data_IF_446694265819
#
_entry.id   IF_446694265819
#
_cell.length_a   1.000
_cell.length_b   1.000
_cell.length_c   1.000
_cell.angle_alpha   90.00
_cell.angle_beta   90.00
_cell.angle_gamma   90.00
#
_symmetry.space_group_name_H-M   'P 1'
#
loop_
_entity.id
_entity.type
_entity.pdbx_description
1 polymer ?
#
# COMPACT_ATOMS: atom_id res chain seq x y z
N UNK A 1 -49.46 -25.15 26.68
CA UNK A 1 -49.83 -24.16 25.75
C UNK A 1 -48.34 -22.70 25.72
N UNK A 2 -48.67 -22.24 26.76
CA UNK A 2 -47.34 -20.89 27.36
C UNK A 2 -45.42 -21.36 26.69
N UNK A 3 -45.55 -22.65 27.43
CA UNK A 3 -44.32 -23.06 27.16
C UNK A 3 -43.75 -22.96 25.98
N UNK A 4 -44.25 -23.68 24.77
CA UNK A 4 -43.97 -23.45 23.54
C UNK A 4 -43.89 -23.09 23.01
N UNK A 5 -44.64 -21.30 23.28
CA UNK A 5 -44.31 -20.04 22.39
C UNK A 5 -43.02 -19.45 23.26
N UNK A 6 -42.68 -19.89 24.08
CA UNK A 6 -41.33 -19.39 24.69
C UNK A 6 -40.29 -19.90 24.20
N UNK A 7 -40.51 -20.66 23.76
CA UNK A 7 -39.68 -22.10 23.40
C UNK A 7 -38.70 -21.24 21.94
N UNK A 8 -40.18 -20.73 21.41
CA UNK A 8 -40.45 -20.44 19.92
C UNK A 8 -39.35 -19.50 19.79
N UNK A 9 -39.53 -17.87 20.53
CA UNK A 9 -38.90 -17.03 20.86
C UNK A 9 -37.66 -17.01 20.77
N UNK A 10 -37.42 -17.82 21.56
CA UNK A 10 -35.36 -18.26 22.04
C UNK A 10 -34.95 -18.64 20.73
N UNK A 11 -35.55 -19.60 19.96
CA UNK A 11 -34.74 -19.64 18.99
C UNK A 11 -34.95 -19.11 18.14
N UNK A 12 -35.99 -17.96 17.76
CA UNK A 12 -35.99 -17.09 16.67
C UNK A 12 -34.48 -16.38 17.35
N UNK A 13 -34.69 -15.52 18.79
CA UNK A 13 -33.52 -14.68 18.32
C UNK A 13 -32.37 -15.19 19.11
N UNK A 14 -31.96 -16.34 18.94
CA UNK A 14 -30.37 -17.09 18.81
C UNK A 14 -30.20 -16.89 17.56
N UNK A 15 -31.22 -17.35 16.58
CA UNK A 15 -30.52 -17.15 14.91
C UNK A 15 -30.77 -15.98 14.38
N UNK A 16 -31.67 -15.00 15.02
CA UNK A 16 -31.35 -13.73 14.25
C UNK A 16 -29.75 -13.43 15.08
N UNK A 17 -29.27 -13.20 16.12
CA UNK A 17 -28.49 -13.23 16.92
C UNK A 17 -27.03 -13.78 16.00
N UNK A 18 -27.25 -14.85 15.73
CA UNK A 18 -25.87 -15.98 14.78
C UNK A 18 -25.96 -14.72 13.53
N UNK A 19 -27.15 -14.32 12.96
CA UNK A 19 -27.23 -13.78 11.60
C UNK A 19 -25.84 -12.57 11.34
N UNK A 20 -26.48 -11.97 12.77
CA UNK A 20 -26.27 -10.14 12.85
C UNK A 20 -24.30 -10.80 13.03
N UNK A 21 -23.62 -11.68 14.01
CA UNK A 21 -22.72 -11.97 14.70
C UNK A 21 -21.85 -12.35 13.15
N UNK A 22 -22.51 -12.95 12.33
CA UNK A 22 -21.95 -13.87 10.48
C UNK A 22 -21.50 -12.46 9.87
N UNK A 23 -22.74 -11.66 9.99
CA UNK A 23 -22.66 -10.32 8.49
C UNK A 23 -21.73 -9.75 9.43
N UNK A 24 -21.57 -8.89 10.90
CA UNK A 24 -20.27 -8.40 11.10
C UNK A 24 -19.08 -8.94 11.33
N UNK A 25 -19.05 -10.25 11.13
CA UNK A 25 -17.85 -10.76 10.97
C UNK A 25 -17.30 -10.85 9.43
N UNK A 26 -18.11 -10.95 8.17
CA UNK A 26 -17.80 -10.91 7.19
C UNK A 26 -17.05 -9.13 6.77
N UNK A 27 -18.08 -8.37 7.21
CA UNK A 27 -17.83 -6.94 7.13
C UNK A 27 -16.38 -6.49 7.41
N UNK A 28 -16.27 -7.10 8.61
CA UNK A 28 -14.93 -6.79 9.45
C UNK A 28 -13.57 -7.47 8.35
N UNK A 29 -13.92 -8.57 7.94
CA UNK A 29 -13.04 -9.22 7.54
C UNK A 29 -12.24 -8.79 5.88
N UNK A 30 -13.52 -8.04 5.14
CA UNK A 30 -13.52 -6.83 3.88
C UNK A 30 -13.08 -5.95 4.52
N UNK A 31 -13.47 -5.16 5.47
CA UNK A 31 -12.69 -4.29 6.36
C UNK A 31 -10.76 -4.26 5.78
N UNK A 32 -10.35 -5.46 6.70
CA UNK A 32 -9.40 -5.58 6.86
C UNK A 32 -8.83 -5.62 5.17
N UNK A 33 -8.95 -6.66 4.56
CA UNK A 33 -8.62 -6.84 2.97
C UNK A 33 -8.69 -5.27 2.47
N UNK A 34 -9.49 -4.52 2.89
CA UNK A 34 -9.73 -3.30 1.79
C UNK A 34 -8.12 -2.13 2.65
N UNK A 35 -8.27 -2.46 3.57
CA UNK A 35 -7.26 -1.38 4.20
C UNK A 35 -5.53 -2.19 4.16
N UNK A 36 -5.72 -3.41 3.86
CA UNK A 36 -4.59 -4.36 3.25
C UNK A 36 -4.35 -3.86 1.86
N UNK A 37 -4.76 -3.93 0.97
CA UNK A 37 -4.99 -3.37 -0.61
C UNK A 37 -4.58 -2.49 -0.42
N UNK A 38 -4.99 -1.25 0.30
CA UNK A 38 -4.62 0.21 -0.02
C UNK A 38 -2.96 0.37 0.36
N UNK A 39 -2.89 -0.45 1.81
CA UNK A 39 -1.37 0.02 2.22
C UNK A 39 -0.20 -1.04 1.04
N UNK A 40 -0.57 -2.22 0.36
CA UNK A 40 0.23 -2.90 -0.58
C UNK A 40 0.52 -1.54 -1.45
N UNK A 41 -1.13 -1.45 -2.16
CA UNK A 41 -1.02 -0.45 -3.75
C UNK A 41 0.09 0.67 -3.45
N UNK A 42 0.18 1.62 -2.12
CA UNK A 42 0.81 2.63 -1.49
C UNK A 42 2.51 2.49 -1.64
N UNK A 43 2.95 1.16 -1.15
CA UNK A 43 4.02 0.09 -1.23
C UNK A 43 4.40 0.22 -2.77
N UNK A 44 3.22 -0.44 -3.42
CA UNK A 44 3.82 -0.66 -4.57
C UNK A 44 4.46 0.63 -5.72
N UNK A 45 3.12 1.83 -5.65
CA UNK A 45 3.26 2.99 -5.92
C UNK A 45 5.05 3.57 -5.36
N UNK A 46 5.34 3.76 -4.41
CA UNK A 46 6.77 3.98 -3.75
C UNK A 46 7.43 3.65 -4.43
N UNK A 47 7.37 1.99 -4.63
CA UNK A 47 8.55 0.94 -4.87
C UNK A 47 8.57 1.51 -6.45
N UNK A 48 7.77 1.85 -6.76
CA UNK A 48 7.50 2.10 -8.56
C UNK A 48 8.70 3.11 -8.66
N UNK A 49 8.16 4.26 -8.09
CA UNK A 49 8.77 5.45 -7.96
C UNK A 49 10.24 5.67 -7.83
N UNK A 50 10.67 4.95 -6.87
CA UNK A 50 11.94 4.81 -6.63
C UNK A 50 12.85 4.12 -7.62
N UNK A 51 12.11 2.85 -8.22
CA UNK A 51 12.71 2.51 -9.18
C UNK A 51 13.02 3.16 -10.47
N UNK A 52 11.90 3.87 -10.78
CA UNK A 52 12.19 4.69 -12.15
C UNK A 52 13.39 6.19 -11.86
N UNK A 53 13.31 6.29 -10.80
CA UNK A 53 14.67 7.59 -10.31
C UNK A 53 16.03 6.83 -10.47
N UNK A 54 16.23 5.68 -9.88
CA UNK A 54 16.99 4.83 -9.43
C UNK A 54 17.69 5.08 -11.58
N UNK A 55 16.97 3.82 -12.19
CA UNK A 55 16.97 3.93 -13.18
C UNK A 55 17.48 5.03 -14.32
N UNK A 56 16.44 6.23 -13.93
CA UNK A 56 17.08 8.05 -14.53
C UNK A 56 18.60 8.47 -14.12
N UNK A 57 18.53 7.66 -12.82
CA UNK A 57 19.91 8.27 -12.36
C UNK A 57 21.25 7.24 -12.45
N UNK A 58 21.05 5.64 -13.34
CA UNK A 58 21.73 5.00 -14.35
C UNK A 58 22.39 5.79 -15.41
N UNK A 59 20.80 6.11 -15.94
CA UNK A 59 21.10 6.48 -17.32
C UNK A 59 21.51 8.02 -17.39
N UNK A 60 21.49 8.87 -16.53
CA UNK A 60 21.95 9.98 -16.65
C UNK A 60 23.69 9.73 -16.52
N UNK A 61 24.12 9.04 -15.19
CA UNK A 61 25.66 8.73 -14.98
C UNK A 61 26.34 8.45 -16.11
N UNK A 62 25.74 7.49 -16.95
CA UNK A 62 25.90 6.63 -17.82
C UNK A 62 25.92 7.45 -19.13
N UNK A 63 25.40 8.74 -19.24
CA UNK A 63 25.42 10.36 -20.33
C UNK A 63 26.99 10.90 -19.65
N UNK A 64 26.95 10.67 -18.31
CA UNK A 64 28.53 11.61 -18.03
C UNK A 64 28.09 12.42 -16.99
N UNK A 65 26.71 12.62 -16.57
CA UNK A 65 26.56 13.64 -16.26
C UNK A 65 26.72 12.83 -13.86
N UNK A 66 27.50 13.83 -13.28
CA UNK A 66 28.11 13.20 -12.04
C UNK A 66 27.58 14.46 -10.71
N UNK A 67 27.42 14.31 -9.85
CA UNK A 67 27.30 15.09 -8.93
C UNK A 67 26.21 15.82 -8.99
N UNK A 68 26.56 17.61 -9.08
CA UNK A 68 24.88 18.09 -8.80
C UNK A 68 23.94 18.15 -9.94
N UNK A 69 24.52 17.87 -11.05
CA UNK A 69 24.22 17.99 -12.96
C UNK A 69 23.18 16.63 -12.40
N UNK A 70 23.70 16.00 -12.38
CA UNK A 70 23.04 14.42 -11.79
C UNK A 70 21.75 14.76 -11.17
N UNK A 71 22.00 15.30 -10.10
CA UNK A 71 20.81 15.63 -8.89
C UNK A 71 19.42 16.61 -9.64
N UNK A 72 19.99 17.48 -10.39
CA UNK A 72 19.33 18.10 -11.38
C UNK A 72 18.51 17.85 -12.51
N UNK A 73 19.37 17.12 -13.09
CA UNK A 73 19.08 15.93 -14.29
C UNK A 73 17.67 14.68 -13.65
N UNK A 74 18.05 14.35 -12.92
CA UNK A 74 17.11 13.38 -12.05
C UNK A 74 15.83 14.33 -11.55
N UNK A 75 15.93 15.37 -10.80
CA UNK A 75 14.88 16.46 -10.65
C UNK A 75 13.93 16.71 -11.99
N UNK A 76 14.54 17.39 -12.78
CA UNK A 76 14.09 17.66 -13.87
C UNK A 76 13.18 16.51 -14.97
N UNK A 77 13.83 15.32 -14.96
CA UNK A 77 12.88 14.21 -15.77
C UNK A 77 11.93 13.48 -14.48
N UNK A 78 11.64 13.85 -13.12
CA UNK A 78 11.14 12.61 -12.08
C UNK A 78 10.67 14.25 -11.46
N UNK A 79 9.33 14.37 -11.31
CA UNK A 79 8.59 14.94 -10.27
C UNK A 79 9.62 14.69 -8.93
N UNK A 80 10.26 14.63 -8.12
CA UNK A 80 11.08 14.48 -7.16
C UNK A 80 11.56 15.93 -6.46
N UNK A 81 11.88 15.58 -4.65
CA UNK A 81 12.92 16.14 -4.30
C UNK A 81 14.35 16.07 -4.43
N UNK A 82 15.37 16.84 -3.91
CA UNK A 82 16.93 16.89 -4.00
C UNK A 82 16.77 15.34 -3.10
N UNK A 83 16.40 15.17 -1.99
CA UNK A 83 16.88 13.76 -1.18
C UNK A 83 16.46 12.85 -2.08
N UNK A 84 15.47 13.10 -2.62
CA UNK A 84 14.83 11.52 -3.12
C UNK A 84 16.03 11.30 -4.17
N UNK A 85 16.29 12.18 -5.13
CA UNK A 85 17.64 12.10 -6.19
C UNK A 85 18.85 11.52 -5.27
N UNK A 86 19.21 12.23 -4.45
CA UNK A 86 20.74 11.96 -3.97
C UNK A 86 20.31 10.10 -3.08
N UNK A 87 19.11 9.98 -2.41
CA UNK A 87 18.90 8.37 -2.38
C UNK A 87 19.15 7.62 -3.53
N UNK A 88 18.39 8.61 -4.81
CA UNK A 88 18.65 7.06 -5.83
C UNK A 88 20.17 7.23 -6.27
N UNK A 89 21.19 8.27 -6.23
CA UNK A 89 22.13 8.21 -6.59
C UNK A 89 23.00 7.13 -6.05
N UNK A 90 23.08 7.59 -4.67
CA UNK A 90 23.45 6.56 -3.20
C UNK A 90 23.36 5.32 -3.43
N UNK A 91 21.80 4.83 -4.22
CA UNK A 91 22.20 3.70 -4.37
C UNK A 91 22.83 2.81 -6.06
N UNK A 92 22.39 3.65 -6.94
CA UNK A 92 23.24 3.13 -7.92
C UNK A 92 24.92 3.16 -7.40
N UNK A 93 25.58 4.05 -6.64
CA UNK A 93 27.08 3.69 -6.03
C UNK A 93 26.88 2.88 -5.13
N UNK A 94 26.03 2.20 -4.44
CA UNK A 94 26.25 0.81 -4.13
C UNK A 94 26.09 -0.33 -4.62
N UNK A 95 25.46 -0.27 -6.11
CA UNK A 95 25.78 -1.80 -6.74
C UNK A 95 26.71 -1.62 -7.91
N UNK A 96 27.81 -0.58 -7.46
CA UNK A 96 28.97 -0.64 -8.49
C UNK A 96 30.21 -0.84 -7.66
#
# INVERSE_FOLDING_TARGET
>A
MAVTAIVATLSAIAVVLIISLTVAAIAFAIAQRLLDVRHVNKRSEVRGRRHELHWTAIRLRNQGFMGHELQEGICMLGNCTPADADAAILRVGADL
#
